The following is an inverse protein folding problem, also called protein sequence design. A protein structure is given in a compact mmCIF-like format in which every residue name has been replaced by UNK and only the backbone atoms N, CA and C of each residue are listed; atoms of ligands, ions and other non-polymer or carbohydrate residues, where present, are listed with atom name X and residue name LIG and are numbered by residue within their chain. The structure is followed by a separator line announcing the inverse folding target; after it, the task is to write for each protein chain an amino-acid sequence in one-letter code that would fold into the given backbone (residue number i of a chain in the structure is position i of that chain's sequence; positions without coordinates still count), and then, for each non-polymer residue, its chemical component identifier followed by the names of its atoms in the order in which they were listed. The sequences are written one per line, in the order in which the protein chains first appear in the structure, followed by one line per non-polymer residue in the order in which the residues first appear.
data_IF_680858334120
#
_entry.id   IF_680858334120
#
_cell.length_a   1.000
_cell.length_b   1.000
_cell.length_c   1.000
_cell.angle_alpha   90.00
_cell.angle_beta   90.00
_cell.angle_gamma   90.00
#
_symmetry.space_group_name_H-M   'P 1'
#
loop_
_entity.id
_entity.type
_entity.pdbx_description
1 polymer ?
#
# COMPACT_ATOMS: atom_id res chain seq x y z
N UNK A 1 21.44 26.14 -3.83
CA UNK A 1 19.85 25.75 -3.60
C UNK A 1 19.01 24.97 -3.12
N UNK A 2 18.33 24.99 -1.84
CA UNK A 2 18.38 24.49 -0.69
C UNK A 2 16.75 23.87 -1.84
N UNK A 3 16.84 22.41 -1.89
CA UNK A 3 16.29 21.08 -2.23
C UNK A 3 15.66 21.22 -0.18
N UNK A 4 13.64 21.54 -0.38
CA UNK A 4 13.30 20.99 0.60
C UNK A 4 12.87 19.30 0.13
N UNK A 5 13.38 18.28 1.43
CA UNK A 5 13.17 17.18 1.09
C UNK A 5 11.85 16.91 1.37
N UNK A 6 10.45 16.97 0.79
CA UNK A 6 9.68 16.45 1.25
C UNK A 6 9.05 15.32 2.07
N UNK A 7 8.54 15.37 3.10
CA UNK A 7 8.48 14.46 4.39
C UNK A 7 7.27 13.89 4.01
N UNK A 8 6.38 12.67 3.39
CA UNK A 8 5.46 12.09 2.65
C UNK A 8 5.18 10.88 5.00
N UNK A 9 4.46 11.32 4.79
CA UNK A 9 3.42 11.16 6.17
C UNK A 9 3.11 9.29 6.57
N UNK A 10 4.02 8.32 6.62
CA UNK A 10 3.52 7.41 6.57
C UNK A 10 2.71 6.48 7.59
N UNK A 11 1.65 6.38 7.49
CA UNK A 11 0.24 5.74 7.97
C UNK A 11 0.69 4.03 8.39
N UNK A 12 0.48 3.24 9.39
CA UNK A 12 0.18 1.87 9.57
C UNK A 12 0.11 0.78 8.02
N UNK A 13 -0.65 1.30 6.75
CA UNK A 13 -0.24 0.92 5.78
C UNK A 13 0.83 1.14 4.92
N UNK A 14 1.26 2.08 5.00
CA UNK A 14 2.85 1.97 4.35
C UNK A 14 3.84 2.01 4.86
N UNK A 15 3.95 1.59 6.75
CA UNK A 15 4.51 0.70 7.32
C UNK A 15 4.85 -0.70 6.61
N UNK A 16 3.67 -1.35 6.39
CA UNK A 16 3.09 -2.47 6.43
C UNK A 16 3.62 -3.05 4.82
N UNK A 17 3.37 -1.76 4.09
CA UNK A 17 4.42 -1.91 2.72
C UNK A 17 5.71 -2.24 2.89
N UNK A 18 6.33 -1.20 3.22
CA UNK A 18 7.83 -0.75 3.85
C UNK A 18 8.31 -2.05 4.16
N UNK A 19 7.94 -2.76 5.06
CA UNK A 19 8.11 -4.56 5.85
C UNK A 19 8.19 -5.42 4.65
N UNK A 20 6.55 -5.46 3.99
CA UNK A 20 6.77 -6.72 3.12
C UNK A 20 7.63 -6.34 1.84
N UNK A 21 7.78 -5.25 1.67
CA UNK A 21 8.53 -4.98 0.26
C UNK A 21 10.36 -4.93 0.65
N UNK A 22 10.76 -4.73 1.26
CA UNK A 22 11.89 -5.10 2.13
C UNK A 22 12.20 -7.06 2.07
N UNK A 23 11.27 -7.73 2.49
CA UNK A 23 11.03 -8.82 2.35
C UNK A 23 11.06 -9.71 1.36
N UNK A 24 10.21 -9.32 0.43
CA UNK A 24 10.07 -10.21 -0.56
C UNK A 24 10.31 -9.19 -1.99
N UNK A 25 10.76 -8.04 -2.57
CA UNK A 25 11.08 -7.15 -3.09
C UNK A 25 12.41 -6.31 -2.79
N UNK A 26 13.25 -6.44 -2.38
CA UNK A 26 14.76 -6.06 -1.90
C UNK A 26 15.30 -5.52 -3.29
N UNK A 27 15.40 -5.91 -4.37
CA UNK A 27 16.21 -4.96 -5.49
C UNK A 27 15.14 -3.71 -5.65
N UNK A 28 13.51 -4.16 -5.82
CA UNK A 28 12.71 -2.84 -6.13
C UNK A 28 12.96 -1.70 -5.11
N UNK A 29 12.81 -2.22 -3.35
CA UNK A 29 13.30 -1.18 -2.67
C UNK A 29 14.46 -0.40 -2.78
N UNK A 30 15.67 -1.38 -3.29
CA UNK A 30 17.15 -0.79 -3.43
C UNK A 30 17.26 0.30 -4.59
N UNK A 31 16.40 -0.14 -5.57
CA UNK A 31 15.92 0.92 -6.32
C UNK A 31 15.27 2.24 -6.24
N UNK A 32 14.38 2.26 -5.72
CA UNK A 32 13.59 2.91 -4.98
C UNK A 32 14.30 4.25 -4.41
N UNK A 33 15.24 3.35 -3.19
CA UNK A 33 15.92 4.10 -2.55
C UNK A 33 17.32 4.94 -2.91
N UNK A 34 18.09 4.32 -4.18
CA UNK A 34 18.95 5.06 -4.82
C UNK A 34 18.23 6.13 -5.28
N UNK A 35 16.94 5.79 -6.41
CA UNK A 35 16.23 6.80 -6.43
C UNK A 35 15.57 7.80 -5.78
N UNK A 36 15.92 8.04 -4.21
CA UNK A 36 14.89 8.95 -3.23
C UNK A 36 13.37 8.74 -3.53
N UNK A 37 13.08 7.72 -3.77
CA UNK A 37 11.07 7.45 -4.42
C UNK A 37 10.92 6.61 -3.31
N UNK A 38 11.85 6.27 -2.60
CA UNK A 38 11.06 4.91 -1.64
C UNK A 38 10.18 5.70 -0.85
N UNK A 39 10.43 7.01 0.04
CA UNK A 39 8.73 7.24 0.64
C UNK A 39 7.99 7.78 -0.30
N UNK A 40 7.91 8.24 -1.32
CA UNK A 40 6.64 8.58 -2.37
C UNK A 40 6.09 7.38 -2.37
N UNK A 41 6.50 6.06 -3.10
CA UNK A 41 6.28 5.07 -3.31
C UNK A 41 4.98 4.60 -2.18
N UNK A 42 5.81 4.58 -1.16
CA UNK A 42 5.43 4.19 0.01
C UNK A 42 3.81 5.01 0.47
N UNK A 43 3.72 6.29 0.23
CA UNK A 43 2.83 7.13 0.36
C UNK A 43 1.68 6.71 -0.51
N UNK A 44 2.14 6.36 -1.40
CA UNK A 44 1.17 6.36 -2.67
C UNK A 44 0.54 4.78 -2.46
N UNK A 45 1.44 3.63 -2.03
CA UNK A 45 0.88 2.55 -1.69
C UNK A 45 -0.27 2.54 -0.61
N UNK A 46 -0.17 3.89 0.59
CA UNK A 46 -1.10 3.82 1.19
C UNK A 46 -2.32 4.85 0.90
N UNK A 47 -2.39 5.60 -0.03
CA UNK A 47 -3.30 6.35 -0.33
C UNK A 47 -4.17 5.42 -1.21
N UNK A 48 -3.53 4.83 -2.08
CA UNK A 48 -4.47 3.46 -2.88
C UNK A 48 -5.18 2.64 -1.63
N UNK A 49 -4.47 1.89 -1.26
CA UNK A 49 -5.14 1.18 -0.26
C UNK A 49 -6.16 1.56 0.47
N UNK A 50 -6.28 3.07 1.23
CA UNK A 50 -7.40 3.31 1.98
C UNK A 50 -8.18 4.12 0.91
N UNK A 51 -8.16 4.54 -0.42
CA UNK A 51 -9.30 5.20 -1.06
C UNK A 51 -10.28 3.79 -1.92
N UNK A 52 -9.07 3.30 -1.91
CA UNK A 52 -9.87 1.64 -2.75
C UNK A 52 -10.57 0.63 -1.60
N UNK A 53 -10.05 0.88 -0.44
CA UNK A 53 -10.82 0.10 0.80
C UNK A 53 -12.03 0.83 1.14
N UNK A 54 -12.09 2.08 0.93
CA UNK A 54 -13.22 2.45 1.34
C UNK A 54 -14.49 2.23 -0.15
N UNK A 55 -13.87 2.62 -0.88
CA UNK A 55 -14.66 2.15 -2.17
C UNK A 55 -15.25 0.78 -2.10
N UNK A 56 -14.43 -0.06 -1.80
CA UNK A 56 -14.71 -1.54 -1.90
C UNK A 56 -15.83 -2.33 -0.62
N UNK A 57 -15.55 -1.31 0.31
CA UNK A 57 -16.55 -1.16 1.80
C UNK A 57 -17.76 -0.53 1.35
N UNK A 58 -17.55 0.45 0.56
CA UNK A 58 -19.09 1.28 0.52
C UNK A 58 -19.60 0.30 -0.42
N UNK A 59 -19.21 -0.22 -1.37
CA UNK A 59 -20.21 -1.33 -2.35
C UNK A 59 -20.27 -2.68 -1.82
N UNK A 60 -19.17 -3.32 -1.05
CA UNK A 60 -20.08 -4.60 -0.57
C UNK A 60 -21.49 -4.14 0.69
N UNK A 61 -21.50 -3.55 1.54
CA UNK A 61 -22.24 -2.79 2.09
C UNK A 61 -23.79 -2.20 1.36
N UNK A 62 -23.60 -2.01 0.16
CA UNK A 62 -24.45 -1.28 -0.72
C UNK A 62 -24.98 -3.28 -1.58
N UNK A 63 -24.65 -4.07 -0.99
CA UNK A 63 -24.52 -5.05 -1.68
C UNK A 63 -24.94 -6.20 -0.51
N UNK A 64 -25.39 -5.75 0.77
CA UNK A 64 -25.96 -6.26 1.50
C UNK A 64 -25.50 -7.03 2.76
N UNK A 65 -23.75 -6.49 2.57
CA UNK A 65 -22.72 -7.21 3.56
C UNK A 65 -23.23 -6.25 5.08
N UNK A 66 -22.71 -6.57 6.09
CA UNK A 66 -22.30 -6.12 7.50
C UNK A 66 -21.18 -5.31 7.10
N UNK A 67 -21.02 -4.28 8.20
CA UNK A 67 -19.62 -3.18 7.73
C UNK A 67 -18.59 -4.48 8.53
N UNK A 68 -18.58 -5.00 8.79
CA UNK A 68 -17.43 -6.11 9.19
C UNK A 68 -17.13 -6.57 8.01
N UNK A 69 -18.08 -7.71 7.48
CA UNK A 69 -18.07 -8.15 6.36
C UNK A 69 -17.30 -7.86 5.21
N UNK A 70 -17.35 -6.32 4.88
CA UNK A 70 -16.99 -5.33 4.20
C UNK A 70 -15.89 -4.92 4.27
N UNK A 71 -15.14 -4.78 5.40
CA UNK A 71 -14.06 -4.54 5.41
C UNK A 71 -13.17 -5.73 5.62
N UNK A 72 -13.61 -6.60 6.14
CA UNK A 72 -12.69 -7.84 6.07
C UNK A 72 -12.66 -8.18 4.86
N UNK A 73 -13.77 -8.60 4.20
CA UNK A 73 -13.30 -8.39 2.34
C UNK A 73 -12.96 -7.27 1.01
N UNK A 74 -13.09 -6.34 1.49
CA UNK A 74 -12.09 -5.58 1.22
C UNK A 74 -10.81 -5.53 1.56
N UNK A 75 -10.05 -5.62 2.84
CA UNK A 75 -9.03 -5.73 3.01
C UNK A 75 -8.21 -6.98 2.22
N UNK A 76 -8.81 -8.07 2.55
CA UNK A 76 -8.35 -9.12 1.79
C UNK A 76 -7.59 -8.89 -0.13
N UNK A 77 -8.94 -7.74 -0.41
CA UNK A 77 -8.45 -7.38 -2.07
C UNK A 77 -7.08 -6.37 -1.96
N UNK A 78 -7.45 -4.92 -1.27
CA UNK A 78 -6.58 -3.93 -1.33
C UNK A 78 -4.72 -4.54 -0.90
N UNK A 79 -4.82 -5.06 0.11
CA UNK A 79 -3.58 -5.51 0.75
C UNK A 79 -3.13 -6.65 -0.38
N UNK A 80 -3.34 -7.38 -1.16
CA UNK A 80 -2.86 -8.18 -2.38
C UNK A 80 -2.54 -7.24 -3.63
N UNK A 81 -3.00 -6.11 -3.55
CA UNK A 81 -2.48 -4.74 -4.89
C UNK A 81 -1.77 -4.21 -4.26
N UNK A 82 -1.66 -3.61 -3.21
CA UNK A 82 -0.63 -2.65 -2.16
C UNK A 82 0.64 -3.05 -1.99
N UNK A 83 0.25 -3.84 -0.91
CA UNK A 83 0.78 -4.26 0.55
C UNK A 83 1.59 -5.45 -0.26
N UNK A 84 1.17 -6.68 -0.32
CA UNK A 84 1.74 -7.95 -0.40
C UNK A 84 2.08 -7.88 -1.43
N UNK A 85 2.77 -7.58 -2.10
CA UNK A 85 3.27 -7.83 -3.55
C UNK A 85 3.99 -8.47 -3.92
N UNK A 86 3.97 -10.01 -4.93
CA UNK A 86 4.31 -10.95 -4.86
C UNK A 86 5.96 -10.41 -5.08
N UNK A 87 6.69 -12.01 -4.65
CA UNK A 87 8.40 -11.98 -4.82
C UNK A 87 8.77 -11.21 -6.21
N UNK A 88 9.44 -10.76 -6.21
CA UNK A 88 10.63 -10.37 -7.75
C UNK A 88 10.58 -11.46 -8.42
N UNK A 89 10.90 -12.37 -7.81
CA UNK A 89 11.11 -13.87 -9.03
C UNK A 89 10.00 -14.57 -9.23
N UNK A 90 9.03 -14.07 -8.40
CA UNK A 90 7.36 -14.78 -9.13
C UNK A 90 7.04 -13.75 -10.23
N UNK A 91 7.67 -12.50 -10.90
CA UNK A 91 6.79 -12.11 -11.61
C UNK A 91 7.47 -12.17 -12.97
#
# INVERSE_FOLDING_TARGET
MSTTKTTYPISAYGLMAERHWREFRPKMVAEMEAAGKLEEALYEAQERTLDELLELETKLEADGLTKQQASDQAWEVVRERYILLPPEDES
#
